data_IF_480155846601
#
_entry.id   IF_480155846601
#
_cell.length_a   1.000
_cell.length_b   1.000
_cell.length_c   1.000
_cell.angle_alpha   90.00
_cell.angle_beta   90.00
_cell.angle_gamma   90.00
#
_symmetry.space_group_name_H-M   'P 1'
#
loop_
_entity.id
_entity.type
_entity.pdbx_description
1 polymer ?
#
# COMPACT_ATOMS: atom_id res chain seq x y z
N UNK A 1 6.20 -16.75 10.61
CA UNK A 1 5.18 -16.43 10.75
C UNK A 1 4.73 -16.12 12.13
N UNK A 2 4.90 -17.00 13.01
CA UNK A 2 5.00 -16.33 14.25
C UNK A 2 5.07 -14.86 14.75
N UNK A 3 5.74 -13.87 13.88
CA UNK A 3 6.41 -13.00 14.61
C UNK A 3 5.56 -12.26 13.65
N UNK A 4 4.92 -11.86 12.62
CA UNK A 4 4.22 -11.11 12.36
C UNK A 4 2.52 -11.20 12.91
N UNK A 5 1.93 -12.55 13.25
CA UNK A 5 1.14 -12.14 14.32
C UNK A 5 1.00 -11.88 15.73
N UNK A 6 2.44 -12.19 16.20
CA UNK A 6 2.90 -11.42 17.62
C UNK A 6 3.23 -10.12 17.48
N UNK A 7 3.32 -9.24 16.38
CA UNK A 7 3.48 -7.26 15.97
C UNK A 7 2.21 -7.48 16.08
N UNK A 8 1.39 -7.80 15.55
CA UNK A 8 -0.37 -7.50 14.86
C UNK A 8 -1.05 -7.30 16.54
N UNK A 9 -0.60 -8.40 16.66
CA UNK A 9 -1.31 -8.41 18.75
C UNK A 9 -1.21 -7.25 19.55
N UNK A 10 0.54 -7.02 19.40
CA UNK A 10 0.89 -6.08 20.11
C UNK A 10 0.34 -4.63 19.89
N UNK A 11 0.15 -4.24 18.04
CA UNK A 11 -0.16 -3.09 18.39
C UNK A 11 -1.53 -3.02 18.34
N UNK A 12 -2.51 -3.92 17.92
CA UNK A 12 -3.99 -4.20 18.26
C UNK A 12 -4.03 -3.32 19.85
N UNK A 13 -3.10 -4.63 20.32
CA UNK A 13 -3.10 -4.06 22.42
C UNK A 13 -2.71 -2.36 22.55
N UNK A 14 -1.68 -1.54 21.81
CA UNK A 14 -1.37 -0.09 22.14
C UNK A 14 -2.51 0.33 21.06
N UNK A 15 -3.09 0.10 20.40
CA UNK A 15 -4.58 0.83 19.55
C UNK A 15 -5.61 0.94 20.86
N UNK A 16 -6.15 -0.42 21.12
CA UNK A 16 -7.00 0.04 22.43
C UNK A 16 -6.70 0.60 23.50
N UNK A 17 -5.41 0.81 23.88
CA UNK A 17 -5.10 1.47 25.05
C UNK A 17 -4.55 2.90 25.09
N UNK A 18 -5.36 3.49 23.55
CA UNK A 18 -4.84 4.88 23.10
C UNK A 18 -3.54 4.75 23.23
N UNK A 19 -2.67 4.38 22.68
CA UNK A 19 -0.94 4.43 22.49
C UNK A 19 -0.63 4.82 21.65
N UNK A 20 -0.23 6.23 21.32
CA UNK A 20 0.39 6.65 20.12
C UNK A 20 1.38 5.33 18.83
N UNK A 21 1.10 5.26 18.04
CA UNK A 21 1.75 4.42 16.76
C UNK A 21 2.12 5.17 16.56
N UNK A 22 2.19 6.62 15.63
CA UNK A 22 2.47 7.70 14.58
C UNK A 22 3.67 7.03 14.87
N UNK A 23 5.01 7.03 15.90
CA UNK A 23 6.03 6.76 15.10
C UNK A 23 6.46 5.57 14.26
N UNK A 24 6.00 4.59 14.12
CA UNK A 24 6.16 3.43 13.26
C UNK A 24 6.65 3.85 11.98
N UNK A 25 5.40 4.67 11.28
CA UNK A 25 6.09 4.73 9.81
C UNK A 25 5.94 6.27 9.53
N UNK A 26 6.40 7.02 10.55
CA UNK A 26 6.16 8.30 10.44
C UNK A 26 6.97 8.65 8.60
N UNK A 27 6.81 9.73 8.16
CA UNK A 27 7.66 10.20 7.08
C UNK A 27 7.12 8.63 5.92
N UNK A 28 6.65 7.90 6.01
CA UNK A 28 6.53 6.72 5.12
C UNK A 28 5.33 6.66 4.38
N UNK A 29 5.36 6.38 2.83
CA UNK A 29 4.09 6.64 2.24
C UNK A 29 3.91 5.52 1.57
N UNK A 30 2.33 5.06 1.75
CA UNK A 30 2.38 3.67 0.61
C UNK A 30 1.34 4.10 -0.63
N UNK A 31 0.97 4.04 -1.08
CA UNK A 31 0.62 3.50 -2.74
C UNK A 31 -0.86 2.82 -2.54
N UNK A 32 -1.49 3.21 -3.25
CA UNK A 32 -2.84 2.02 -2.82
C UNK A 32 -3.12 2.23 -4.16
N UNK A 33 -3.07 1.19 -5.46
CA UNK A 33 -3.53 1.06 -6.29
C UNK A 33 -4.82 -0.04 -6.22
N UNK A 34 -5.92 -0.24 -6.73
CA UNK A 34 -6.90 -0.89 -6.98
C UNK A 34 -7.77 -0.62 -7.77
N UNK A 35 -7.78 -1.97 -8.54
CA UNK A 35 -8.29 -1.70 -9.99
C UNK A 35 -9.89 -2.39 -10.35
N UNK A 36 -10.07 -3.00 -8.81
CA UNK A 36 -11.07 -3.66 -8.29
C UNK A 36 -11.47 -3.14 -6.81
N UNK A 37 -13.43 -3.00 -6.80
CA UNK A 37 -13.92 -2.59 -5.83
C UNK A 37 -13.54 -3.63 -4.42
N UNK A 38 -12.75 -2.91 -3.35
CA UNK A 38 -12.73 -3.45 -2.29
C UNK A 38 -12.25 -2.56 -1.23
N UNK A 39 -13.69 -2.27 -0.93
CA UNK A 39 -13.48 -0.96 0.53
C UNK A 39 -12.86 -1.60 2.09
N UNK A 40 -13.22 -3.08 1.44
CA UNK A 40 -13.00 -3.53 2.92
C UNK A 40 -11.48 -3.60 3.29
N UNK A 41 -10.58 -3.93 2.28
CA UNK A 41 -9.21 -4.17 2.16
C UNK A 41 -8.67 -2.50 2.19
N UNK A 42 -9.06 -1.72 1.01
CA UNK A 42 -8.40 -0.23 0.83
C UNK A 42 -8.40 0.54 2.41
N UNK A 43 -9.64 0.34 2.79
CA UNK A 43 -9.84 1.15 4.21
C UNK A 43 -9.09 0.91 5.21
N UNK A 44 -8.74 -0.83 6.02
CA UNK A 44 -8.14 -1.32 6.46
C UNK A 44 -6.29 -1.01 6.67
N UNK A 45 -5.78 -0.66 5.11
CA UNK A 45 -4.93 -0.31 4.69
C UNK A 45 -4.39 1.17 4.91
N UNK A 46 -5.41 1.67 4.35
CA UNK A 46 -5.57 3.25 5.01
C UNK A 46 -5.49 3.27 6.65
N UNK A 47 -6.54 2.87 7.28
CA UNK A 47 -6.33 2.78 8.48
C UNK A 47 -5.14 2.38 9.25
N UNK A 48 -4.66 1.65 8.84
CA UNK A 48 -3.28 1.59 9.40
C UNK A 48 -2.27 2.05 9.04
N UNK A 49 -2.04 2.41 7.91
CA UNK A 49 -1.23 3.74 8.04
C UNK A 49 -1.22 5.05 8.18
N UNK A 50 -2.27 5.20 8.36
CA UNK A 50 -2.68 6.42 9.17
C UNK A 50 -2.69 6.44 10.90
N UNK A 51 -2.57 5.36 11.56
CA UNK A 51 -2.42 5.50 12.67
C UNK A 51 -1.58 4.91 13.14
N UNK A 52 -0.52 4.76 12.32
CA UNK A 52 1.63 4.06 12.16
C UNK A 52 1.73 5.69 12.24
N UNK A 53 1.64 6.59 11.81
CA UNK A 53 1.81 8.23 11.39
C UNK A 53 2.50 8.15 9.65
N UNK A 54 1.88 7.09 9.08
CA UNK A 54 2.28 7.05 7.99
C UNK A 54 1.08 7.94 6.62
N UNK A 55 1.30 8.12 5.44
CA UNK A 55 0.43 8.89 4.39
C UNK A 55 0.12 7.84 3.49
N UNK A 56 -1.12 7.80 2.51
CA UNK A 56 -1.34 7.42 1.64
C UNK A 56 -1.75 8.05 0.31
N UNK A 57 -1.18 7.52 -0.57
CA UNK A 57 -1.17 7.80 -2.03
C UNK A 57 -2.47 6.94 -2.77
N UNK A 58 -3.56 7.31 -3.21
CA UNK A 58 -4.52 6.58 -3.95
C UNK A 58 -4.70 6.59 -4.95
N UNK A 59 -4.39 5.53 -6.14
CA UNK A 59 -4.24 5.83 -7.57
C UNK A 59 -5.84 5.09 -7.75
N UNK A 60 -6.70 5.70 -8.42
CA UNK A 60 -8.10 5.00 -8.80
C UNK A 60 -8.15 4.77 -10.67
N UNK A 61 -8.42 3.95 -11.06
CA UNK A 61 -8.37 4.00 -12.32
C UNK A 61 -9.11 5.34 -12.92
N UNK A 62 -10.06 5.71 -12.54
CA UNK A 62 -10.70 6.83 -12.66
C UNK A 62 -9.81 8.05 -13.47
N UNK A 63 -9.02 8.41 -11.87
CA UNK A 63 -7.85 9.47 -12.04
C UNK A 63 -6.70 8.92 -12.78
N UNK A 64 -6.36 7.93 -12.94
CA UNK A 64 -5.14 7.85 -13.32
C UNK A 64 -5.17 7.64 -15.23
N UNK A 65 -4.42 8.04 -15.81
CA UNK A 65 -4.69 8.15 -17.12
C UNK A 65 -4.85 7.06 -17.90
N UNK A 66 -5.44 5.53 -17.46
CA UNK A 66 -6.11 4.44 -18.50
C UNK A 66 -6.64 5.10 -19.70
N UNK A 67 -7.28 5.94 -19.87
CA UNK A 67 -7.70 6.86 -21.16
C UNK A 67 -6.29 7.10 -22.02
N UNK A 68 -5.01 6.50 -21.81
CA UNK A 68 -4.15 7.06 -22.55
C UNK A 68 -3.00 6.23 -22.71
N UNK A 69 -3.12 4.68 -22.84
CA UNK A 69 -2.19 3.45 -23.11
C UNK A 69 -1.03 3.38 -22.50
N UNK A 70 -1.21 4.32 -20.90
CA UNK A 70 0.12 4.03 -19.63
C UNK A 70 -0.32 2.49 -19.65
N UNK A 71 0.90 1.09 -19.20
CA UNK A 71 1.02 0.32 -18.89
C UNK A 71 0.53 0.07 -17.73
N UNK A 72 0.26 -0.99 -17.14
CA UNK A 72 0.33 -0.72 -15.05
C UNK A 72 1.58 -1.24 -14.81
N UNK A 73 2.91 -1.81 -15.45
CA UNK A 73 3.90 -1.71 -14.89
C UNK A 73 4.99 -0.16 -15.11
N UNK A 74 4.38 0.93 -15.55
CA UNK A 74 5.18 2.32 -15.99
C UNK A 74 4.25 2.93 -14.59
N UNK A 75 2.45 2.49 -14.43
CA UNK A 75 1.89 3.55 -13.41
C UNK A 75 2.55 3.03 -12.05
N UNK A 76 2.85 1.40 -12.18
CA UNK A 76 3.50 0.98 -10.59
C UNK A 76 5.37 1.66 -10.50
N UNK A 77 5.87 1.53 -11.65
CA UNK A 77 7.12 1.92 -11.56
C UNK A 77 7.43 3.47 -10.86
N UNK A 78 6.06 3.97 -11.53
CA UNK A 78 5.90 5.87 -11.22
C UNK A 78 5.52 5.95 -9.74
N UNK A 79 4.68 5.25 -9.47
CA UNK A 79 3.90 5.13 -8.05
C UNK A 79 5.10 4.57 -7.03
N UNK A 80 5.86 3.79 -7.32
CA UNK A 80 7.05 3.73 -6.35
C UNK A 80 8.14 4.61 -6.15
N UNK A 81 8.23 5.33 -7.27
CA UNK A 81 9.40 6.60 -6.68
C UNK A 81 8.73 7.87 -6.11
N UNK A 82 7.22 7.61 -5.98
CA UNK A 82 6.57 8.16 -4.91
C UNK A 82 6.26 7.79 -3.75
N UNK A 83 6.72 6.54 -3.23
CA UNK A 83 5.79 5.84 -2.27
C UNK A 83 7.00 4.96 -2.14
N UNK A 84 7.21 4.36 -0.48
CA UNK A 84 8.06 3.38 0.15
C UNK A 84 7.47 2.32 0.02
N UNK A 85 5.85 2.00 -0.38
CA UNK A 85 5.44 0.48 -0.53
C UNK A 85 3.81 0.77 -1.83
N UNK A 86 3.96 -0.26 -2.12
CA UNK A 86 2.75 -0.31 -3.23
C UNK A 86 2.07 -1.43 -2.54
N UNK A 87 0.70 -0.92 -2.78
CA UNK A 87 -0.60 -2.11 -2.44
C UNK A 87 -1.23 -2.61 -3.86
N UNK A 88 -1.12 -3.07 -4.65
CA UNK A 88 -1.64 -3.48 -5.90
C UNK A 88 -2.69 -4.79 -5.74
N UNK A 89 -4.45 -4.18 -6.51
CA UNK A 89 -4.93 -5.29 -6.43
C UNK A 89 -5.77 -5.17 -7.67
N UNK A 90 -4.70 -6.19 -8.35
CA UNK A 90 -5.67 -6.38 -10.36
C UNK A 90 -6.87 -7.66 -10.47
N UNK A 91 -7.75 -7.44 -11.10
CA UNK A 91 -8.55 -8.66 -11.54
C UNK A 91 -7.71 -9.64 -11.68
N UNK A 92 -7.12 -10.04 -12.41
CA UNK A 92 -6.15 -10.74 -13.25
C UNK A 92 -5.17 -11.53 -12.40
N UNK A 93 -4.92 -12.43 -12.27
CA UNK A 93 -3.69 -13.29 -11.50
C UNK A 93 -2.57 -13.06 -12.22
N UNK A 94 -1.52 -12.66 -11.69
CA UNK A 94 -0.53 -12.50 -12.36
C UNK A 94 0.29 -11.12 -12.74
N UNK A 95 -0.54 -10.59 -12.83
CA UNK A 95 -0.36 -9.18 -13.42
C UNK A 95 0.68 -8.26 -12.28
N UNK A 96 1.05 -8.60 -11.35
CA UNK A 96 2.33 -8.05 -10.34
C UNK A 96 3.68 -9.23 -10.38
N UNK A 97 3.79 -10.42 -11.31
CA UNK A 97 4.65 -11.12 -11.09
C UNK A 97 5.88 -10.93 -12.30
N UNK A 98 5.63 -10.00 -13.01
CA UNK A 98 6.18 -9.15 -13.98
C UNK A 98 7.69 -8.67 -13.70
N UNK A 99 7.39 -7.91 -12.33
CA UNK A 99 8.57 -7.13 -12.07
C UNK A 99 9.68 -7.60 -10.71
N UNK A 100 10.29 -8.71 -11.62
CA UNK A 100 11.85 -8.77 -10.77
C UNK A 100 12.21 -7.52 -10.89
N UNK A 101 12.57 -6.80 -9.86
CA UNK A 101 13.24 -5.58 -9.34
C UNK A 101 14.33 -6.17 -9.03
N UNK A 102 15.26 -5.66 -10.06
CA UNK A 102 16.56 -6.05 -10.25
C UNK A 102 16.97 -4.51 -9.82
N UNK A 103 17.19 -4.60 -8.05
CA UNK A 103 18.33 -3.45 -7.34
C UNK A 103 19.51 -3.43 -8.17
N UNK A 104 19.62 -2.99 -8.96
CA UNK A 104 20.78 -2.52 -9.02
C UNK A 104 21.29 -1.14 -8.64
N UNK A 105 22.21 -1.48 -7.66
CA UNK A 105 22.98 -0.13 -7.09
C UNK A 105 24.36 -0.01 -7.41
#
# INVERSE_FOLDING_TARGET
>A
LNDIFNLAQTFRVYVIKDRPLDHILRGKVMASIFYEVSTRTCCSFTAAMQRLGGRVIYMDETSSSVKKGETLEDSVAVMAGYADVVVLRHPTPGSVLVESVQWTF
#
